data_IF_547166262093
#
_entry.id   IF_547166262093
#
_cell.length_a   1.000
_cell.length_b   1.000
_cell.length_c   1.000
_cell.angle_alpha   90.00
_cell.angle_beta   90.00
_cell.angle_gamma   90.00
#
_symmetry.space_group_name_H-M   'P 1'
#
loop_
_entity.id
_entity.type
_entity.pdbx_description
1 polymer ?
#
# COMPACT_ATOMS: atom_id res chain seq x y z
N UNK A 1 -8.33 -37.41 14.76
CA UNK A 1 -8.15 -38.84 14.26
C UNK A 1 -9.52 -39.42 13.98
N UNK A 2 -9.79 -40.10 12.87
CA UNK A 2 -11.14 -40.04 12.61
C UNK A 2 -11.37 -41.20 11.44
N UNK A 3 -10.91 -42.81 11.90
CA UNK A 3 -10.37 -43.94 11.39
C UNK A 3 -11.70 -44.63 10.81
N UNK A 4 -12.86 -43.83 11.22
CA UNK A 4 -13.92 -45.00 10.77
C UNK A 4 -14.72 -43.77 10.33
N UNK A 5 -15.00 -42.72 9.92
CA UNK A 5 -15.64 -41.70 8.84
C UNK A 5 -15.47 -41.92 7.85
N UNK A 6 -14.73 -42.45 7.16
CA UNK A 6 -14.36 -42.57 5.80
C UNK A 6 -15.18 -44.29 5.62
N UNK A 7 -14.73 -44.90 6.27
CA UNK A 7 -15.18 -46.77 6.29
C UNK A 7 -17.12 -47.02 6.03
N UNK A 8 -17.34 -45.84 6.83
CA UNK A 8 -18.83 -45.07 6.39
C UNK A 8 -19.45 -44.89 4.67
N UNK A 9 -18.66 -45.43 4.16
CA UNK A 9 -18.64 -44.77 2.37
C UNK A 9 -18.13 -45.85 1.85
N UNK A 10 -16.69 -46.07 2.29
CA UNK A 10 -16.20 -47.24 1.49
C UNK A 10 -16.46 -48.48 1.58
N UNK A 11 -16.43 -48.73 2.98
CA UNK A 11 -16.88 -50.33 3.27
C UNK A 11 -15.28 -51.01 3.63
N UNK A 12 -14.29 -50.39 3.85
CA UNK A 12 -13.08 -50.66 4.30
C UNK A 12 -13.27 -50.00 5.62
N UNK A 13 -12.11 -50.11 6.53
CA UNK A 13 -11.22 -48.67 7.41
C UNK A 13 -9.94 -48.26 6.49
N UNK A 14 -10.48 -47.01 6.73
CA UNK A 14 -9.70 -46.28 6.18
C UNK A 14 -9.02 -45.07 7.09
N UNK A 15 -7.84 -45.23 7.81
CA UNK A 15 -6.81 -44.86 9.05
C UNK A 15 -7.15 -42.95 8.29
N UNK A 16 -7.85 -42.11 9.22
CA UNK A 16 -7.84 -40.51 8.71
C UNK A 16 -7.38 -39.72 9.91
N UNK A 17 -6.13 -38.82 9.51
CA UNK A 17 -5.79 -37.48 10.50
C UNK A 17 -6.41 -36.13 9.84
N UNK A 18 -6.48 -35.36 10.58
CA UNK A 18 -6.63 -34.28 10.02
C UNK A 18 -7.31 -33.36 11.17
N UNK A 19 -6.74 -31.95 10.89
CA UNK A 19 -7.44 -30.75 11.87
C UNK A 19 -7.86 -29.43 10.98
N UNK A 20 -9.00 -29.04 11.89
CA UNK A 20 -9.66 -28.05 10.75
C UNK A 20 -9.55 -26.52 11.77
N UNK A 21 -8.72 -25.51 10.92
CA UNK A 21 -8.40 -24.65 11.65
C UNK A 21 -9.33 -23.67 10.82
N UNK A 22 -10.77 -22.61 11.67
CA UNK A 22 -11.63 -21.79 11.29
C UNK A 22 -10.61 -20.64 10.97
N UNK A 23 -10.30 -20.33 9.69
CA UNK A 23 -9.60 -18.79 9.46
C UNK A 23 -10.38 -17.90 10.18
N UNK A 24 -11.96 -17.82 10.14
CA UNK A 24 -12.72 -16.96 10.90
C UNK A 24 -11.61 -16.55 12.30
N UNK A 25 -11.76 -17.98 13.75
CA UNK A 25 -11.34 -17.65 14.62
C UNK A 25 -9.76 -17.39 14.96
N UNK A 26 -8.86 -17.82 13.88
CA UNK A 26 -7.84 -17.16 14.32
C UNK A 26 -7.64 -16.02 13.45
N UNK A 27 -8.48 -15.26 12.86
CA UNK A 27 -8.86 -13.41 13.10
C UNK A 27 -8.93 -12.65 13.99
N UNK A 28 -9.89 -13.57 14.61
CA UNK A 28 -10.54 -12.87 15.85
C UNK A 28 -9.65 -12.90 17.07
N UNK A 29 -9.02 -13.94 16.92
CA UNK A 29 -7.97 -14.05 18.25
C UNK A 29 -6.70 -13.52 17.69
N UNK A 30 -6.45 -13.27 16.42
CA UNK A 30 -5.12 -12.27 16.16
C UNK A 30 -5.58 -10.77 16.38
N UNK A 31 -6.67 -10.39 15.91
CA UNK A 31 -7.43 -9.06 16.66
C UNK A 31 -7.67 -8.81 18.30
N UNK A 32 -8.05 -9.66 18.52
CA UNK A 32 -8.00 -9.46 20.20
C UNK A 32 -6.69 -9.60 21.05
N UNK A 33 -5.93 -10.30 20.75
CA UNK A 33 -4.35 -9.95 20.93
C UNK A 33 -3.18 -9.11 20.48
N UNK A 34 -4.30 -8.37 19.09
CA UNK A 34 -3.60 -7.18 18.49
C UNK A 34 -2.01 -8.19 17.62
N UNK A 35 -2.40 -8.73 17.15
CA UNK A 35 -1.00 -9.39 16.83
C UNK A 35 -1.20 -9.48 15.32
N UNK A 36 -1.80 -8.33 14.86
CA UNK A 36 -1.70 -8.36 13.04
C UNK A 36 -0.52 -7.43 12.97
N UNK A 37 0.54 -7.72 11.71
CA UNK A 37 1.51 -6.76 11.48
C UNK A 37 0.95 -5.58 11.38
N UNK A 38 1.73 -3.92 12.62
CA UNK A 38 1.08 -2.96 12.16
C UNK A 38 2.31 -2.16 10.89
N UNK A 39 3.08 -2.65 10.72
CA UNK A 39 4.35 -2.13 9.83
C UNK A 39 3.17 -1.39 8.78
N UNK A 40 2.90 0.20 8.98
CA UNK A 40 2.42 1.07 8.53
C UNK A 40 3.64 1.36 7.52
N UNK A 41 3.20 0.55 6.40
CA UNK A 41 3.97 1.18 5.08
C UNK A 41 3.67 2.50 4.35
N UNK A 42 4.90 3.30 4.40
CA UNK A 42 4.50 5.23 3.64
C UNK A 42 3.80 4.45 2.68
N UNK A 43 2.91 5.05 2.68
CA UNK A 43 1.81 5.46 1.46
C UNK A 43 1.91 6.67 0.56
N UNK A 44 1.98 6.62 -0.54
CA UNK A 44 2.02 8.01 -1.51
C UNK A 44 1.25 7.74 -2.66
N UNK A 45 0.76 8.83 -3.34
CA UNK A 45 0.00 9.13 -4.14
C UNK A 45 0.88 10.39 -5.39
N UNK A 46 0.85 9.49 -6.91
CA UNK A 46 1.55 10.14 -7.83
C UNK A 46 0.04 10.67 -8.40
N UNK A 47 0.45 12.06 -8.96
CA UNK A 47 -0.58 12.50 -9.79
C UNK A 47 0.86 13.34 -10.40
N UNK A 48 0.72 12.99 -12.40
CA UNK A 48 1.19 13.65 -13.02
C UNK A 48 0.86 12.91 -14.32
N UNK A 49 1.26 13.25 -15.76
CA UNK A 49 0.75 12.15 -17.06
C UNK A 49 0.97 10.82 -16.74
N UNK A 50 0.61 10.00 -17.49
CA UNK A 50 0.25 8.28 -17.39
C UNK A 50 1.96 7.87 -17.53
N UNK A 51 3.06 8.65 -18.29
CA UNK A 51 4.41 7.70 -18.35
C UNK A 51 5.25 8.13 -17.49
N UNK A 52 4.96 9.38 -16.55
CA UNK A 52 5.56 10.23 -15.93
C UNK A 52 5.36 9.30 -14.08
N UNK A 53 4.10 8.89 -14.01
CA UNK A 53 3.59 8.19 -13.18
C UNK A 53 3.77 7.17 -12.86
N UNK A 54 4.12 6.25 -14.03
CA UNK A 54 4.66 4.90 -14.18
C UNK A 54 6.01 4.96 -13.30
N UNK A 55 6.62 6.06 -13.84
CA UNK A 55 8.16 5.89 -13.87
C UNK A 55 8.45 6.30 -12.12
N UNK A 56 7.96 7.08 -11.60
CA UNK A 56 7.80 7.92 -10.49
C UNK A 56 7.30 6.54 -9.40
N UNK A 57 6.31 5.78 -9.96
CA UNK A 57 6.04 4.99 -8.99
C UNK A 57 6.80 3.81 -8.89
N UNK A 58 7.49 3.25 -10.11
CA UNK A 58 8.22 2.27 -10.39
C UNK A 58 9.72 2.43 -9.36
N UNK A 59 10.13 4.00 -9.09
CA UNK A 59 11.55 4.20 -8.75
C UNK A 59 10.84 3.98 -6.89
N UNK A 60 9.45 4.22 -6.93
CA UNK A 60 9.25 4.53 -5.33
C UNK A 60 8.97 3.51 -4.54
N UNK A 61 8.53 2.30 -5.76
CA UNK A 61 8.24 1.18 -5.30
C UNK A 61 9.47 0.12 -5.08
N UNK A 62 10.37 0.68 -5.84
CA UNK A 62 11.95 -0.49 -6.02
C UNK A 62 12.92 0.33 -4.36
N UNK A 63 12.41 1.00 -3.58
CA UNK A 63 12.69 1.18 -2.06
C UNK A 63 11.95 1.54 -1.14
N UNK A 64 10.73 0.49 -1.56
CA UNK A 64 9.92 -0.27 -0.27
C UNK A 64 8.34 0.76 -0.20
N UNK A 65 8.28 1.40 -0.83
CA UNK A 65 6.89 2.43 -0.82
C UNK A 65 5.94 2.11 -1.48
N UNK A 66 4.69 2.28 -0.83
CA UNK A 66 3.66 1.80 -1.37
C UNK A 66 2.63 2.85 -1.56
N UNK A 67 2.76 2.88 -3.17
CA UNK A 67 2.64 3.69 -4.30
C UNK A 67 0.98 3.62 -4.96
N UNK A 68 0.98 4.47 -5.18
CA UNK A 68 -0.67 4.51 -5.82
C UNK A 68 -0.51 5.94 -7.34
N UNK A 69 -0.77 5.30 -7.97
CA UNK A 69 -1.14 6.33 -9.22
C UNK A 69 -2.35 6.79 -9.80
N UNK A 70 -2.44 8.00 -9.83
CA UNK A 70 -3.98 8.08 -10.57
C UNK A 70 -3.92 8.05 -11.54
N UNK A 71 -4.81 6.90 -12.51
CA UNK A 71 -5.02 6.83 -13.57
C UNK A 71 -6.68 7.83 -14.02
N UNK A 72 -7.51 8.56 -13.37
CA UNK A 72 -8.66 9.27 -14.08
C UNK A 72 -8.44 10.52 -14.08
N UNK A 73 -7.53 10.85 -14.59
CA UNK A 73 -6.91 12.19 -14.43
C UNK A 73 -8.05 13.92 -13.97
N UNK A 74 -8.15 13.03 -12.21
CA UNK A 74 -9.21 13.69 -11.60
C UNK A 74 -8.84 15.54 -11.38
N UNK A 75 -9.63 15.97 -11.37
CA UNK A 75 -9.21 17.37 -10.85
C UNK A 75 -7.99 17.33 -9.40
N UNK A 76 -7.34 18.76 -8.97
CA UNK A 76 -6.04 18.15 -8.13
C UNK A 76 -7.34 18.14 -6.62
N UNK A 77 -8.58 18.49 -6.46
CA UNK A 77 -9.40 18.74 -5.22
C UNK A 77 -9.97 17.41 -4.96
N UNK A 78 -10.36 16.83 -5.78
CA UNK A 78 -10.68 15.24 -5.74
C UNK A 78 -9.61 13.96 -5.91
N UNK A 79 -8.55 13.97 -5.97
CA UNK A 79 -7.25 13.51 -5.79
C UNK A 79 -6.64 13.58 -4.47
N UNK A 80 -6.71 15.08 -3.95
CA UNK A 80 -6.87 14.99 -2.23
C UNK A 80 -7.64 14.56 -1.19
N UNK A 81 -8.70 14.80 -1.76
CA UNK A 81 -10.06 14.08 -1.06
C UNK A 81 -9.77 12.49 -1.14
N UNK A 82 -9.76 12.12 -2.41
CA UNK A 82 -8.82 10.12 -2.54
C UNK A 82 -8.10 10.16 -1.58
N UNK A 83 -6.58 11.19 -1.65
CA UNK A 83 -6.10 10.16 -0.60
C UNK A 83 -6.16 10.15 0.65
N UNK A 84 -6.89 11.24 0.63
CA UNK A 84 -7.17 11.34 2.64
C UNK A 84 -8.40 10.44 2.88
N UNK A 85 -9.07 10.04 2.04
CA UNK A 85 -9.83 8.41 2.10
C UNK A 85 -9.61 7.29 2.37
N UNK A 86 -8.39 7.59 1.56
CA UNK A 86 -6.89 6.35 1.54
C UNK A 86 -6.64 6.31 2.64
N UNK A 87 -6.13 7.45 3.43
CA UNK A 87 -4.70 7.59 4.08
C UNK A 87 -3.91 7.67 3.75
N UNK A 88 -3.53 7.97 2.63
CA UNK A 88 -2.20 8.34 2.20
C UNK A 88 -1.43 9.52 2.74
N UNK A 89 -0.23 9.31 3.11
CA UNK A 89 0.22 9.71 3.63
C UNK A 89 1.09 11.51 3.08
N UNK A 90 1.78 10.86 1.91
CA UNK A 90 2.47 11.59 1.00
C UNK A 90 1.47 11.89 -0.29
N UNK A 91 1.11 13.05 -0.99
CA UNK A 91 1.03 13.46 -2.53
C UNK A 91 2.38 13.99 -3.20
N UNK A 92 2.57 13.23 -4.37
CA UNK A 92 3.08 13.70 -4.98
C UNK A 92 2.98 14.34 -6.70
N UNK A 93 2.53 15.31 -6.75
CA UNK A 93 1.92 16.20 -8.39
C UNK A 93 3.36 16.73 -8.92
N UNK A 94 3.17 15.86 -10.25
CA UNK A 94 4.57 16.80 -11.33
C UNK A 94 3.92 16.63 -13.00
N UNK A 95 3.27 17.61 -12.91
CA UNK A 95 2.79 18.20 -13.87
C UNK A 95 3.68 19.38 -15.01
N UNK A 96 2.63 19.85 -16.14
CA UNK A 96 3.46 20.70 -16.75
C UNK A 96 3.92 21.99 -16.63
N UNK A 97 4.09 22.71 -15.12
CA UNK A 97 4.70 23.40 -14.41
C UNK A 97 6.47 22.49 -13.72
N UNK A 98 5.20 21.66 -13.31
CA UNK A 98 6.81 21.09 -12.55
C UNK A 98 7.84 20.38 -12.85
N UNK A 99 7.07 19.87 -14.12
CA UNK A 99 7.96 19.00 -15.55
C UNK A 99 9.00 19.92 -15.80
N UNK A 100 8.71 21.58 -16.07
CA UNK A 100 9.45 22.64 -16.98
C UNK A 100 10.52 22.86 -15.78
N UNK A 101 10.28 22.89 -14.60
CA UNK A 101 10.75 23.46 -13.50
C UNK A 101 11.88 22.21 -13.01
N UNK A 102 11.93 21.03 -13.65
CA UNK A 102 12.77 19.83 -12.54
C UNK A 102 12.80 19.71 -11.56
N UNK A 103 11.03 20.41 -10.95
CA UNK A 103 10.94 20.13 -9.55
C UNK A 103 9.52 19.05 -9.40
N UNK A 104 9.78 18.18 -7.77
CA UNK A 104 8.41 17.29 -7.67
C UNK A 104 7.56 18.68 -6.50
N UNK A 105 6.74 18.60 -6.78
CA UNK A 105 5.89 19.43 -5.69
C UNK A 105 5.02 17.92 -4.73
N UNK A 106 5.52 17.82 -3.25
CA UNK A 106 5.33 17.46 -2.64
C UNK A 106 3.88 17.61 -1.36
N UNK A 107 3.40 16.84 -1.03
CA UNK A 107 1.89 17.56 -0.16
C UNK A 107 2.34 16.35 0.74
N UNK A 108 2.37 16.66 2.19
CA UNK A 108 2.29 15.82 3.64
C UNK A 108 0.87 15.99 3.73
N UNK A 109 0.09 14.75 3.85
CA UNK A 109 -1.52 14.97 3.92
C UNK A 109 -1.70 14.91 5.80
N UNK A 110 -0.67 14.73 6.58
CA UNK A 110 -1.07 15.48 7.88
C UNK A 110 -0.48 16.46 8.17
N UNK A 111 0.43 16.77 7.72
CA UNK A 111 0.85 18.15 8.76
C UNK A 111 -0.07 19.47 6.99
N UNK A 112 -0.22 19.19 6.10
CA UNK A 112 -0.70 20.31 4.80
C UNK A 112 0.26 20.95 4.23
N UNK A 113 1.40 20.60 4.52
CA UNK A 113 2.55 21.20 4.60
C UNK A 113 3.04 20.86 2.84
N UNK A 114 3.27 21.86 1.85
CA UNK A 114 3.94 21.49 0.53
C UNK A 114 5.10 22.07 0.77
N UNK A 115 5.86 21.13 -0.57
CA UNK A 115 7.34 21.87 -0.48
C UNK A 115 7.76 21.23 -2.19
N UNK A 116 8.46 21.99 -2.84
CA UNK A 116 9.18 21.22 -3.95
C UNK A 116 11.00 20.50 -3.47
N UNK A 117 10.95 19.93 -4.18
CA UNK A 117 12.09 19.19 -4.46
C UNK A 117 12.67 18.67 -5.74
N UNK A 118 13.89 18.89 -6.09
CA UNK A 118 14.20 18.43 -7.17
C UNK A 118 14.16 16.82 -7.08
N UNK A 119 13.52 16.81 -8.64
CA UNK A 119 12.88 15.49 -9.56
C UNK A 119 13.93 14.86 -8.93
N UNK A 120 15.84 14.66 -8.83
CA UNK A 120 16.79 13.99 -8.76
C UNK A 120 16.48 13.20 -7.05
N UNK A 121 16.03 14.02 -6.58
CA UNK A 121 16.40 13.97 -5.20
C UNK A 121 14.91 13.06 -4.47
N UNK A 122 14.27 12.59 -5.33
CA UNK A 122 12.83 11.83 -4.60
C UNK A 122 13.76 10.92 -3.56
N UNK A 123 14.48 9.91 -3.84
CA UNK A 123 14.88 8.91 -3.45
C UNK A 123 15.72 9.24 -2.09
N UNK A 124 16.29 10.11 -1.63
CA UNK A 124 16.88 10.77 -0.35
C UNK A 124 15.97 11.07 0.40
N UNK A 125 14.67 11.89 -0.35
CA UNK A 125 13.77 12.43 -0.06
C UNK A 125 12.82 11.65 1.17
N UNK A 126 12.74 10.25 0.77
CA UNK A 126 11.87 9.37 1.22
C UNK A 126 12.43 8.38 1.86
N UNK A 127 14.32 7.78 1.72
CA UNK A 127 14.77 7.16 2.30
C UNK A 127 14.85 7.94 3.53
N UNK A 128 15.18 9.09 3.79
CA UNK A 128 15.49 9.71 4.96
C UNK A 128 13.92 9.63 6.04
N UNK A 129 12.96 9.72 5.15
CA UNK A 129 12.19 9.15 6.25
C UNK A 129 11.23 7.81 6.60
N UNK A 130 11.86 6.79 5.78
CA UNK A 130 12.19 5.43 6.51
C UNK A 130 12.92 5.25 7.22
N UNK A 131 13.92 5.65 7.51
CA UNK A 131 15.04 5.44 8.24
C UNK A 131 14.50 6.02 9.97
N UNK A 132 13.61 7.40 9.65
CA UNK A 132 12.77 7.80 10.90
C UNK A 132 11.80 7.27 11.58
#
# INVERSE_FOLDING_TARGET
RYDELIGIYAKEKIPATGFAMGIDRIIEALQTKKLFPTEKKLRVLVISDPKNSILLAEKLRKIGIATLVDVNSRTLSKNLSFANKLKIDYVIIYKEREIRENVLRIKDMKSGKEECIDAAKIDQFFKKLLTS
#
